data_IF_022404366068
#
_entry.id   IF_022404366068
#
_cell.length_a   1.000
_cell.length_b   1.000
_cell.length_c   1.000
_cell.angle_alpha   90.00
_cell.angle_beta   90.00
_cell.angle_gamma   90.00
#
_symmetry.space_group_name_H-M   'P 1'
#
loop_
_entity.id
_entity.type
_entity.pdbx_description
1 polymer ?
#
# COMPACT_ATOMS: atom_id res chain seq x y z
N UNK A 1 16.74 -47.32 -29.86
CA UNK A 1 16.22 -46.98 -28.43
C UNK A 1 16.31 -45.43 -28.64
N UNK A 2 15.39 -44.71 -28.92
CA UNK A 2 15.36 -43.16 -28.89
C UNK A 2 15.15 -42.36 -27.65
N UNK A 3 16.63 -42.44 -27.33
CA UNK A 3 16.77 -40.99 -26.22
C UNK A 3 16.28 -39.58 -26.41
N UNK A 4 15.17 -39.50 -25.74
CA UNK A 4 14.20 -38.45 -25.35
C UNK A 4 15.16 -37.06 -25.41
N UNK A 5 14.87 -35.96 -26.66
CA UNK A 5 15.01 -34.61 -26.61
C UNK A 5 14.46 -33.96 -25.03
N UNK A 6 13.99 -34.33 -24.51
CA UNK A 6 13.63 -34.09 -23.36
C UNK A 6 14.04 -34.08 -22.26
N UNK A 7 15.67 -34.71 -22.27
CA UNK A 7 16.86 -35.29 -21.32
C UNK A 7 17.85 -34.22 -21.59
N UNK A 8 18.09 -34.20 -22.54
CA UNK A 8 19.00 -32.92 -23.00
C UNK A 8 18.39 -31.29 -22.85
N UNK A 9 17.67 -31.24 -22.97
CA UNK A 9 17.40 -29.75 -22.74
C UNK A 9 17.08 -29.30 -21.04
N UNK A 10 17.47 -30.72 -20.36
CA UNK A 10 17.37 -30.59 -18.80
C UNK A 10 18.98 -30.37 -18.41
N UNK A 11 19.79 -31.19 -19.09
CA UNK A 11 21.12 -31.41 -19.00
C UNK A 11 21.70 -30.29 -19.17
N UNK A 12 21.86 -29.28 -20.11
CA UNK A 12 22.49 -27.94 -20.78
C UNK A 12 21.65 -26.61 -20.10
N UNK A 13 20.93 -26.55 -18.91
CA UNK A 13 20.91 -25.50 -17.89
C UNK A 13 22.12 -25.61 -16.60
N UNK A 14 22.31 -26.50 -16.32
CA UNK A 14 23.30 -26.29 -15.00
C UNK A 14 25.04 -25.98 -15.58
N UNK A 15 25.09 -24.73 -16.01
CA UNK A 15 26.28 -23.87 -15.83
C UNK A 15 26.60 -23.74 -14.22
N UNK A 16 27.79 -24.40 -13.73
CA UNK A 16 28.38 -24.26 -13.16
C UNK A 16 28.30 -22.72 -12.43
N UNK A 17 27.59 -22.33 -11.43
CA UNK A 17 27.12 -20.83 -11.67
C UNK A 17 28.58 -20.73 -10.71
N UNK A 18 29.71 -20.10 -11.03
CA UNK A 18 30.72 -19.60 -10.62
C UNK A 18 30.98 -18.87 -9.14
N UNK A 19 31.74 -18.69 -8.51
CA UNK A 19 31.54 -18.14 -7.20
C UNK A 19 30.55 -16.65 -7.21
N UNK A 20 31.43 -15.77 -8.41
CA UNK A 20 30.79 -14.22 -8.29
C UNK A 20 29.10 -14.50 -8.55
N UNK A 21 29.05 -15.62 -9.70
CA UNK A 21 27.51 -16.09 -10.06
C UNK A 21 26.72 -16.44 -8.59
N UNK A 22 27.13 -16.36 -7.60
CA UNK A 22 26.51 -17.14 -6.88
C UNK A 22 26.34 -15.94 -6.10
N UNK A 23 27.40 -15.43 -5.68
CA UNK A 23 27.02 -13.74 -4.76
C UNK A 23 26.21 -12.84 -5.11
N UNK A 24 26.10 -12.86 -6.63
CA UNK A 24 25.47 -12.17 -7.50
C UNK A 24 23.81 -12.23 -7.21
N UNK A 25 23.79 -13.50 -7.68
CA UNK A 25 22.33 -14.86 -7.09
C UNK A 25 21.76 -13.91 -5.62
N UNK A 26 22.76 -14.33 -5.21
CA UNK A 26 22.55 -13.49 -3.34
C UNK A 26 21.79 -11.99 -2.87
N UNK A 27 23.05 -10.82 -3.53
CA UNK A 27 22.71 -9.72 -3.80
C UNK A 27 21.18 -9.19 -4.36
N UNK A 28 21.17 -10.04 -6.10
CA UNK A 28 19.88 -10.09 -6.71
C UNK A 28 18.80 -10.12 -5.95
N UNK A 29 18.41 -11.62 -5.06
CA UNK A 29 17.62 -12.19 -4.10
C UNK A 29 17.50 -11.20 -3.12
N UNK A 30 18.24 -10.60 -2.02
CA UNK A 30 18.13 -9.66 -1.24
C UNK A 30 17.73 -8.49 -1.27
N UNK A 31 17.95 -7.46 -2.70
CA UNK A 31 17.61 -6.60 -3.40
C UNK A 31 15.39 -6.62 -3.74
N UNK A 32 15.43 -7.92 -4.08
CA UNK A 32 14.47 -8.52 -4.86
C UNK A 32 13.21 -8.72 -3.55
N UNK A 33 13.87 -9.33 -1.98
CA UNK A 33 13.21 -9.30 -0.93
C UNK A 33 13.08 -7.79 0.06
N UNK A 34 13.80 -7.23 -0.09
CA UNK A 34 13.72 -5.96 0.68
C UNK A 34 12.83 -5.07 -0.12
N UNK A 35 12.91 -5.16 -1.43
CA UNK A 35 11.70 -3.93 -2.47
C UNK A 35 10.47 -4.88 -1.77
N UNK A 36 10.62 -6.64 -1.82
CA UNK A 36 8.58 -6.46 -1.71
C UNK A 36 8.40 -6.40 -0.08
N UNK A 37 9.23 -6.82 1.09
CA UNK A 37 8.93 -6.07 2.33
C UNK A 37 8.41 -5.00 2.30
N UNK A 38 9.07 -3.49 1.93
CA UNK A 38 8.62 -2.25 1.66
C UNK A 38 7.20 -2.33 1.11
N UNK A 39 6.93 -2.67 -0.01
CA UNK A 39 5.82 -2.67 -0.70
C UNK A 39 4.81 -3.63 -0.16
N UNK A 40 4.64 -4.31 0.92
CA UNK A 40 4.20 -5.24 1.48
C UNK A 40 3.50 -4.23 2.61
N UNK A 41 4.52 -3.50 3.62
CA UNK A 41 4.62 -2.00 4.02
C UNK A 41 3.86 -0.78 3.53
N UNK A 42 3.71 -0.73 2.40
CA UNK A 42 3.18 0.27 1.98
C UNK A 42 1.87 0.33 1.78
N UNK A 43 1.49 -1.01 1.39
CA UNK A 43 0.54 -1.62 1.36
C UNK A 43 -0.78 -2.06 2.55
N UNK A 44 -0.22 -1.83 3.61
CA UNK A 44 -0.37 -1.97 4.76
C UNK A 44 -0.93 -0.81 5.46
N UNK A 45 -0.51 0.08 5.28
CA UNK A 45 -0.37 1.48 5.37
C UNK A 45 -1.35 2.35 4.71
N UNK A 46 -1.36 1.63 3.29
CA UNK A 46 -2.32 3.01 2.61
C UNK A 46 -4.06 2.14 2.92
N UNK A 47 -4.01 0.70 2.81
CA UNK A 47 -5.08 0.04 3.42
C UNK A 47 -5.67 0.29 4.91
N UNK A 48 -4.49 0.69 6.25
CA UNK A 48 -5.42 1.34 7.01
C UNK A 48 -5.17 2.76 7.17
N UNK A 49 -4.59 3.34 6.67
CA UNK A 49 -5.04 5.08 6.46
C UNK A 49 -6.47 5.17 5.79
N UNK A 50 -6.82 4.34 4.86
CA UNK A 50 -8.19 4.19 4.25
C UNK A 50 -9.23 3.66 4.99
N UNK A 51 -9.25 2.78 5.79
CA UNK A 51 -9.74 2.46 6.67
C UNK A 51 -10.09 3.34 8.36
N UNK A 52 -9.05 3.95 8.44
CA UNK A 52 -9.42 5.45 9.17
C UNK A 52 -10.18 6.14 9.14
N UNK A 53 -9.65 6.53 7.24
CA UNK A 53 -10.81 7.59 6.75
C UNK A 53 -12.26 7.38 6.94
N UNK A 54 -12.24 5.59 6.72
CA UNK A 54 -14.03 5.25 6.67
C UNK A 54 -14.98 5.65 8.16
N UNK A 55 -14.01 4.85 9.12
CA UNK A 55 -14.39 5.08 10.45
C UNK A 55 -14.81 6.45 11.18
N UNK A 56 -13.92 7.16 10.37
CA UNK A 56 -14.85 8.93 10.53
C UNK A 56 -15.85 9.17 10.20
N UNK A 57 -15.90 8.84 9.14
CA UNK A 57 -17.00 8.90 8.41
C UNK A 57 -18.71 8.32 8.83
N UNK A 58 -17.93 7.15 8.87
CA UNK A 58 -19.54 6.38 9.61
C UNK A 58 -19.78 7.20 10.97
N UNK A 59 -19.10 6.86 11.95
CA UNK A 59 -18.88 7.84 12.70
C UNK A 59 -19.22 9.26 12.60
N UNK A 60 -18.99 9.59 12.22
CA UNK A 60 -19.52 11.16 11.63
C UNK A 60 -20.98 10.82 11.01
N UNK A 61 -21.62 10.26 10.33
CA UNK A 61 -22.84 9.63 10.03
C UNK A 61 -23.94 9.17 10.44
N UNK A 62 -23.21 8.46 11.11
CA UNK A 62 -24.25 7.82 12.53
C UNK A 62 -24.87 8.46 13.27
N UNK A 63 -24.41 9.76 13.39
CA UNK A 63 -24.47 10.64 14.73
C UNK A 63 -25.92 12.02 13.96
N UNK A 64 -26.88 11.17 13.42
CA UNK A 64 -28.28 12.21 12.94
C UNK A 64 -28.80 13.41 13.59
N UNK A 65 -28.63 12.97 15.10
CA UNK A 65 -28.87 14.39 15.89
C UNK A 65 -27.82 15.68 16.04
N UNK A 66 -27.04 15.64 15.73
CA UNK A 66 -26.11 16.45 16.52
C UNK A 66 -25.10 16.93 15.13
N UNK A 67 -25.84 17.64 14.32
CA UNK A 67 -24.57 17.60 12.80
C UNK A 67 -23.95 19.39 13.27
N UNK A 68 -24.64 20.11 14.05
CA UNK A 68 -24.04 21.25 14.32
C UNK A 68 -21.95 21.63 15.60
N UNK A 69 -21.82 20.49 15.64
CA UNK A 69 -20.78 20.17 16.52
C UNK A 69 -19.94 19.24 16.23
N UNK A 70 -19.44 18.29 15.36
CA UNK A 70 -19.08 17.73 14.75
C UNK A 70 -17.92 17.70 13.87
N UNK A 71 -17.29 18.54 13.57
CA UNK A 71 -16.02 19.08 12.51
C UNK A 71 -14.80 18.64 13.11
N UNK A 72 -13.91 19.67 12.97
CA UNK A 72 -12.31 20.10 14.28
C UNK A 72 -12.40 20.08 15.23
N UNK A 73 -13.64 19.44 16.03
CA UNK A 73 -13.74 18.97 17.60
C UNK A 73 -13.08 17.38 17.39
N UNK A 74 -13.82 16.65 16.84
CA UNK A 74 -13.62 15.41 16.63
C UNK A 74 -12.62 14.64 16.34
N UNK A 75 -11.57 15.56 14.96
CA UNK A 75 -10.39 15.38 15.02
C UNK A 75 -8.99 15.67 15.52
N UNK A 76 -9.59 16.90 17.29
CA UNK A 76 -8.94 17.05 17.55
C UNK A 76 -8.91 16.43 18.65
N UNK A 77 -9.92 15.83 19.08
CA UNK A 77 -9.89 14.83 20.59
C UNK A 77 -9.70 13.70 19.61
N UNK A 78 -9.84 13.39 19.05
CA UNK A 78 -8.85 11.96 18.13
C UNK A 78 -7.16 12.22 18.15
N UNK A 79 -7.09 13.14 17.50
CA UNK A 79 -5.61 13.44 17.71
C UNK A 79 -5.04 13.22 18.96
N UNK A 80 -5.85 13.91 19.77
CA UNK A 80 -4.95 13.90 21.25
C UNK A 80 -5.27 12.29 22.01
N UNK A 81 -6.60 11.61 21.76
CA UNK A 81 -6.49 9.82 22.24
C UNK A 81 -5.37 9.15 21.95
N UNK A 82 -5.43 9.38 20.05
CA UNK A 82 -4.65 8.48 19.12
C UNK A 82 -3.38 8.94 19.93
N UNK A 83 -3.13 9.53 19.37
CA UNK A 83 -1.32 10.29 19.90
C UNK A 83 -0.94 10.07 21.85
N UNK A 84 -1.83 9.49 22.43
CA UNK A 84 -1.62 9.07 23.94
C UNK A 84 -1.55 7.56 24.00
N UNK A 85 -2.24 6.97 22.85
CA UNK A 85 -2.15 5.41 23.40
C UNK A 85 -1.11 4.69 22.19
N UNK A 86 -1.10 5.35 21.01
CA UNK A 86 -0.69 4.75 19.85
C UNK A 86 0.68 5.78 19.31
N UNK A 87 1.13 6.88 19.97
CA UNK A 87 2.73 7.67 19.99
C UNK A 87 1.93 8.34 18.29
N UNK A 88 2.93 8.88 17.93
CA UNK A 88 3.17 9.69 17.04
C UNK A 88 2.87 9.32 15.75
N UNK A 89 2.12 10.11 14.82
CA UNK A 89 1.94 10.08 13.20
C UNK A 89 -0.01 10.14 13.41
N UNK A 90 -0.49 10.48 14.84
CA UNK A 90 -2.19 10.46 14.62
C UNK A 90 -2.57 12.03 15.20
N UNK A 91 -1.71 12.67 14.37
CA UNK A 91 -2.21 14.33 14.13
C UNK A 91 -3.62 14.64 13.73
N UNK A 92 -4.13 16.05 13.77
CA UNK A 92 -4.95 16.22 13.74
C UNK A 92 -4.91 16.72 11.82
N UNK A 93 -4.01 17.19 11.65
CA UNK A 93 -3.52 16.90 9.76
C UNK A 93 -3.64 15.56 9.57
N UNK A 94 -2.76 14.51 10.19
CA UNK A 94 -2.95 13.22 9.59
C UNK A 94 -4.66 12.55 9.71
N UNK A 95 -4.82 12.68 10.30
CA UNK A 95 -6.63 12.23 10.69
C UNK A 95 -7.31 13.19 9.78
N UNK A 96 -7.26 14.16 9.44
CA UNK A 96 -7.80 14.96 8.43
C UNK A 96 -7.78 14.52 6.37
N UNK A 97 -6.13 14.29 6.57
CA UNK A 97 -5.74 13.65 5.07
C UNK A 97 -6.79 12.39 5.18
N UNK A 98 -6.91 11.01 6.59
CA UNK A 98 -7.88 9.80 5.57
C UNK A 98 -8.66 10.24 5.90
N UNK A 99 -9.61 11.12 6.24
CA UNK A 99 -11.14 11.46 6.40
C UNK A 99 -11.32 11.76 4.80
N UNK A 100 -10.27 12.98 4.34
CA UNK A 100 -10.00 13.44 2.47
C UNK A 100 -9.80 12.09 1.71
N UNK A 101 -8.78 11.17 2.28
CA UNK A 101 -8.91 9.79 1.34
C UNK A 101 -9.74 9.08 0.69
N UNK A 102 -10.66 8.51 2.24
CA UNK A 102 -12.10 8.07 1.71
C UNK A 102 -13.03 8.35 1.04
N UNK A 103 -13.31 10.09 1.61
CA UNK A 103 -14.67 10.59 0.86
C UNK A 103 -13.91 10.79 -0.95
N UNK A 104 -12.93 11.09 -0.98
CA UNK A 104 -12.28 11.49 -2.35
C UNK A 104 -12.97 10.13 -2.93
N UNK A 105 -12.33 9.13 -2.59
CA UNK A 105 -12.44 7.61 -3.12
C UNK A 105 -13.96 7.62 -3.76
N UNK A 106 -14.68 7.47 -2.80
CA UNK A 106 -16.56 7.14 -3.13
C UNK A 106 -16.55 8.41 -3.96
N UNK A 107 -16.04 9.53 -3.84
CA UNK A 107 -16.74 10.65 -4.95
C UNK A 107 -16.13 10.64 -6.34
N UNK A 108 -15.35 9.94 -6.33
CA UNK A 108 -14.71 9.36 -7.51
C UNK A 108 -15.42 7.72 -7.81
N UNK A 109 -16.14 7.01 -7.30
CA UNK A 109 -16.51 6.17 -7.37
C UNK A 109 -18.09 6.04 -7.87
N UNK A 110 -18.17 7.25 -7.38
CA UNK A 110 -19.50 7.60 -7.12
C UNK A 110 -20.09 8.10 -8.60
N UNK A 111 -19.15 9.17 -9.66
CA UNK A 111 -19.09 9.79 -10.67
C UNK A 111 -18.44 9.17 -11.48
N UNK A 112 -18.09 8.60 -11.62
CA UNK A 112 -17.62 7.52 -13.18
C UNK A 112 -16.70 8.05 -13.99
N UNK A 113 -15.92 9.05 -13.81
CA UNK A 113 -14.76 9.61 -15.01
C UNK A 113 -13.59 10.62 -14.13
N UNK A 114 -12.60 9.77 -14.43
CA UNK A 114 -11.07 10.56 -13.97
C UNK A 114 -10.63 9.58 -13.21
N UNK A 115 -10.62 8.36 -13.33
CA UNK A 115 -9.96 7.50 -12.93
C UNK A 115 -8.49 7.30 -12.99
N UNK A 116 -7.72 8.50 -13.71
CA UNK A 116 -6.46 8.27 -13.68
C UNK A 116 -5.23 8.71 -12.72
N UNK A 117 -5.78 9.97 -11.75
CA UNK A 117 -5.14 10.06 -10.83
C UNK A 117 -4.47 9.02 -9.37
N UNK A 118 -5.72 8.64 -9.43
CA UNK A 118 -5.55 7.58 -8.16
C UNK A 118 -4.70 5.98 -8.97
N UNK A 119 -5.47 5.75 -10.33
CA UNK A 119 -4.23 4.84 -10.89
C UNK A 119 -2.58 4.79 -10.95
N UNK A 120 -2.32 6.53 -11.20
CA UNK A 120 -1.09 6.80 -11.06
C UNK A 120 -0.21 6.99 -9.37
N UNK A 121 -1.05 6.81 -8.31
CA UNK A 121 -0.09 6.68 -7.40
C UNK A 121 -0.17 4.71 -6.86
N UNK A 122 -1.72 4.78 -7.50
CA UNK A 122 -1.71 2.70 -7.47
C UNK A 122 -0.72 2.24 -8.15
N UNK A 123 -0.40 2.55 -9.48
CA UNK A 123 0.35 2.12 -10.21
C UNK A 123 1.97 2.35 -10.85
N UNK A 124 2.20 3.08 -9.89
CA UNK A 124 3.61 3.73 -9.06
C UNK A 124 4.50 2.22 -8.71
N UNK A 125 3.46 1.44 -8.05
CA UNK A 125 3.70 0.11 -7.87
C UNK A 125 4.10 -0.92 -9.09
N UNK A 126 3.60 -0.24 -10.43
CA UNK A 126 3.85 -1.47 -11.44
C UNK A 126 4.75 -0.44 -12.36
N UNK A 127 5.83 0.06 -12.17
CA UNK A 127 6.99 0.40 -12.90
C UNK A 127 8.08 0.29 -12.11
N UNK A 128 8.76 -0.71 -12.12
CA UNK A 128 10.37 -1.40 -11.60
C UNK A 128 10.42 -2.84 -11.95
N UNK A 129 10.89 -2.90 -13.68
CA UNK A 129 11.74 -3.59 -14.49
C UNK A 129 11.13 -3.52 -15.89
N UNK A 130 11.89 -2.45 -16.63
CA UNK A 130 12.02 -2.40 -18.04
C UNK A 130 13.25 -1.46 -17.70
N UNK A 131 14.30 -2.47 -17.76
CA UNK A 131 15.53 -2.28 -18.21
C UNK A 131 15.99 -3.78 -18.20
#
# INVERSE_FOLDING_TARGET
MKTNKHEKILSTKNREIGFEGLVGLFAQTQTAMQTRAVRSVDIALVVRNWLFGYYIVEFENAGVERSELYGKKLLHKLSQHLTDKLGKGFSRRSLNQFWIFYVCQIFYRTLGDCADTVCQIFGSIRKTHRD
#
